data_IF_555519113578
#
_entry.id   IF_555519113578
#
_cell.length_a   1.000
_cell.length_b   1.000
_cell.length_c   1.000
_cell.angle_alpha   90.00
_cell.angle_beta   90.00
_cell.angle_gamma   90.00
#
_symmetry.space_group_name_H-M   'P 1'
#
loop_
_entity.id
_entity.type
_entity.pdbx_description
1 polymer ?
#
# COMPACT_ATOMS: atom_id res chain seq x y z
N UNK A 1 54.65 -21.29 -29.28
CA UNK A 1 54.06 -19.81 -29.07
C UNK A 1 52.39 -19.60 -29.33
N UNK A 2 51.18 -20.24 -28.37
CA UNK A 2 50.18 -20.52 -28.16
C UNK A 2 49.48 -19.17 -27.34
N UNK A 3 49.03 -18.13 -27.89
CA UNK A 3 48.63 -16.56 -26.92
C UNK A 3 47.30 -17.55 -26.83
N UNK A 4 47.30 -17.11 -25.54
CA UNK A 4 45.63 -17.92 -25.40
C UNK A 4 44.36 -16.22 -24.99
N UNK A 5 43.60 -16.26 -26.01
CA UNK A 5 43.04 -15.14 -25.53
C UNK A 5 41.76 -15.25 -24.50
N UNK A 6 42.35 -15.04 -22.81
CA UNK A 6 41.36 -14.50 -22.33
C UNK A 6 39.68 -13.81 -22.53
N UNK A 7 38.93 -14.62 -22.70
CA UNK A 7 37.29 -13.82 -22.68
C UNK A 7 36.94 -13.22 -21.73
N UNK A 8 36.67 -12.23 -21.10
CA UNK A 8 36.66 -11.27 -20.16
C UNK A 8 34.67 -12.13 -20.44
N UNK A 9 34.03 -12.07 -19.14
CA UNK A 9 32.50 -12.90 -19.03
C UNK A 9 32.10 -11.63 -19.05
N UNK A 10 31.03 -11.19 -21.13
CA UNK A 10 29.91 -10.31 -20.71
C UNK A 10 28.74 -10.52 -20.14
N UNK A 11 28.66 -9.61 -18.69
CA UNK A 11 27.43 -8.75 -18.51
C UNK A 11 26.35 -8.87 -18.90
N UNK A 12 25.02 -9.50 -18.49
CA UNK A 12 23.99 -9.66 -19.59
C UNK A 12 23.33 -8.32 -19.57
N UNK A 13 22.96 -7.74 -20.21
CA UNK A 13 22.86 -6.06 -20.78
C UNK A 13 21.22 -6.25 -19.92
N UNK A 14 20.19 -7.47 -19.81
CA UNK A 14 19.29 -7.42 -19.03
C UNK A 14 19.20 -7.44 -17.69
N UNK A 15 19.68 -7.48 -17.02
CA UNK A 15 20.64 -7.25 -15.41
C UNK A 15 20.30 -5.83 -14.97
N UNK A 16 21.75 -5.56 -15.76
CA UNK A 16 21.64 -3.99 -15.65
C UNK A 16 20.36 -2.52 -15.33
N UNK A 17 19.53 -3.40 -16.66
CA UNK A 17 18.72 -2.35 -17.11
C UNK A 17 17.51 -2.79 -15.86
N UNK A 18 17.59 -3.83 -15.14
CA UNK A 18 16.40 -4.11 -14.59
C UNK A 18 16.81 -3.35 -12.72
N UNK A 19 17.97 -3.45 -12.69
CA UNK A 19 18.82 -2.87 -11.13
C UNK A 19 18.41 -1.16 -11.65
N UNK A 20 18.73 -0.40 -12.67
CA UNK A 20 18.45 0.79 -12.82
C UNK A 20 16.88 0.95 -12.74
N UNK A 21 16.08 0.55 -13.31
CA UNK A 21 14.81 0.87 -13.10
C UNK A 21 14.08 0.66 -11.57
N UNK A 22 15.12 -0.42 -11.03
CA UNK A 22 14.50 -0.62 -9.59
C UNK A 22 14.91 0.68 -9.10
N UNK A 23 16.50 0.91 -8.97
CA UNK A 23 16.58 2.26 -8.22
C UNK A 23 16.57 4.05 -9.06
N UNK A 24 15.72 3.67 -9.88
CA UNK A 24 15.07 5.24 -10.23
C UNK A 24 13.94 5.24 -9.41
N UNK A 25 12.96 3.65 -9.46
CA UNK A 25 11.66 3.31 -8.82
C UNK A 25 11.19 3.86 -7.30
N UNK A 26 12.46 3.38 -6.20
CA UNK A 26 12.84 3.64 -5.40
C UNK A 26 13.06 5.40 -4.71
N UNK A 27 14.11 5.94 -5.23
CA UNK A 27 14.27 7.02 -5.63
C UNK A 27 13.38 8.02 -5.65
N UNK A 28 12.41 7.77 -6.62
CA UNK A 28 11.24 8.38 -7.22
C UNK A 28 10.26 8.09 -6.13
N UNK A 29 10.31 6.93 -5.61
CA UNK A 29 9.04 6.69 -4.46
C UNK A 29 9.80 7.68 -3.16
N UNK A 30 10.88 7.92 -3.07
CA UNK A 30 10.98 8.68 -1.40
C UNK A 30 10.72 10.49 -2.40
N UNK A 31 11.27 10.90 -3.10
CA UNK A 31 11.11 12.31 -3.84
C UNK A 31 9.50 12.40 -3.99
N UNK A 32 8.59 11.54 -4.08
CA UNK A 32 7.10 11.57 -4.42
C UNK A 32 6.50 11.85 -3.24
N UNK A 33 7.14 11.10 -2.00
CA UNK A 33 6.70 10.98 -0.76
C UNK A 33 7.16 12.15 -0.04
N UNK A 34 7.94 13.19 -0.54
CA UNK A 34 8.12 14.06 0.36
C UNK A 34 8.54 15.25 -0.10
N UNK A 35 7.56 15.47 -1.71
CA UNK A 35 7.24 16.66 -2.41
C UNK A 35 6.10 17.00 -3.12
N UNK A 36 5.62 15.16 -2.71
CA UNK A 36 4.01 15.66 -4.06
C UNK A 36 4.49 15.26 -5.18
N UNK A 37 3.49 14.60 -6.41
CA UNK A 37 3.62 14.78 -7.43
C UNK A 37 3.65 16.72 -7.97
N UNK A 38 3.11 17.00 -8.06
CA UNK A 38 3.18 18.89 -8.43
C UNK A 38 4.61 19.26 -8.56
N UNK A 39 4.95 18.70 -7.07
CA UNK A 39 6.81 20.33 -7.07
C UNK A 39 7.60 18.66 -7.28
N UNK A 40 7.80 17.47 -6.88
CA UNK A 40 8.60 16.53 -7.57
C UNK A 40 9.36 16.61 -9.07
N UNK A 41 10.36 16.92 -9.14
CA UNK A 41 11.16 17.09 -10.57
C UNK A 41 11.87 15.63 -11.20
N UNK A 42 12.22 15.73 -11.86
CA UNK A 42 12.63 14.68 -12.90
C UNK A 42 13.95 15.07 -12.70
N UNK A 43 14.51 16.16 -12.47
CA UNK A 43 15.94 16.65 -12.52
C UNK A 43 16.47 16.15 -11.20
N UNK A 44 15.66 16.20 -9.53
CA UNK A 44 15.82 16.16 -8.82
C UNK A 44 15.74 14.02 -8.30
N UNK A 45 15.19 13.60 -8.82
CA UNK A 45 14.82 12.34 -9.22
C UNK A 45 16.68 11.26 -9.86
N UNK A 46 16.54 12.12 -11.64
CA UNK A 46 18.01 11.91 -11.88
C UNK A 46 19.20 12.59 -10.94
N UNK A 47 19.19 13.06 -9.86
CA UNK A 47 20.33 13.56 -9.30
C UNK A 47 20.42 12.54 -8.09
N UNK A 48 19.43 12.32 -7.42
CA UNK A 48 19.62 11.55 -6.34
C UNK A 48 19.44 9.73 -6.59
N UNK A 49 18.86 9.60 -7.73
CA UNK A 49 19.24 7.79 -8.60
C UNK A 49 20.65 7.74 -9.50
N UNK A 50 21.30 8.95 -9.61
CA UNK A 50 22.35 8.59 -10.18
C UNK A 50 22.15 8.37 -11.83
N UNK A 51 20.96 8.77 -12.37
CA UNK A 51 20.38 8.06 -13.59
C UNK A 51 20.35 9.47 -14.08
N UNK A 52 20.07 9.14 -15.41
CA UNK A 52 19.93 10.33 -16.69
C UNK A 52 18.48 10.56 -16.92
N UNK A 53 17.62 11.63 -17.68
CA UNK A 53 16.49 11.84 -17.84
C UNK A 53 16.31 10.53 -18.94
N UNK A 54 17.17 10.45 -19.87
CA UNK A 54 16.76 9.39 -21.30
C UNK A 54 16.56 7.97 -20.25
N UNK A 55 17.40 7.75 -18.80
CA UNK A 55 16.64 6.39 -18.63
C UNK A 55 15.48 6.78 -18.25
N UNK A 56 15.17 7.43 -17.28
CA UNK A 56 13.42 7.65 -16.87
C UNK A 56 12.72 7.72 -17.88
N UNK A 57 12.85 8.37 -18.95
CA UNK A 57 12.05 8.26 -20.00
C UNK A 57 12.14 6.55 -21.56
N UNK A 58 12.99 6.01 -20.83
CA UNK A 58 13.20 5.00 -21.49
C UNK A 58 12.47 3.62 -20.66
N UNK A 59 12.84 3.59 -19.61
CA UNK A 59 12.23 3.19 -18.38
C UNK A 59 10.72 3.06 -18.04
N UNK A 60 10.08 4.69 -18.15
CA UNK A 60 8.88 4.81 -17.67
C UNK A 60 7.67 5.84 -18.11
N UNK A 61 8.18 6.03 -19.51
CA UNK A 61 7.97 7.28 -20.30
C UNK A 61 7.72 8.40 -19.90
N UNK A 62 8.85 9.07 -19.04
CA UNK A 62 8.42 10.26 -18.73
C UNK A 62 7.78 10.20 -17.03
N UNK A 63 7.84 11.73 -16.30
CA UNK A 63 7.26 11.84 -14.83
C UNK A 63 5.82 10.89 -14.68
N UNK A 64 4.51 11.42 -15.55
CA UNK A 64 3.96 10.96 -15.23
C UNK A 64 3.90 9.05 -14.93
N UNK A 65 4.14 8.65 -15.80
CA UNK A 65 4.61 6.94 -16.01
C UNK A 65 5.25 6.56 -14.83
N UNK A 66 6.59 7.51 -14.26
CA UNK A 66 7.10 6.88 -13.73
C UNK A 66 6.18 7.14 -12.33
N UNK A 67 5.78 8.06 -11.84
CA UNK A 67 4.60 8.43 -10.61
C UNK A 67 4.05 7.20 -10.69
N UNK A 68 2.97 7.03 -11.66
CA UNK A 68 2.50 5.92 -11.89
C UNK A 68 3.06 4.65 -11.38
N UNK A 69 4.03 4.43 -11.81
CA UNK A 69 4.86 3.03 -11.56
C UNK A 69 5.09 3.18 -10.02
N UNK A 70 5.52 4.63 -9.60
CA UNK A 70 5.48 4.58 -7.94
C UNK A 70 4.07 4.14 -6.90
N UNK A 71 3.31 4.83 -7.66
CA UNK A 71 1.80 4.49 -7.08
C UNK A 71 1.41 3.04 -7.18
N UNK A 72 1.53 2.39 -8.16
CA UNK A 72 1.59 1.15 -8.74
C UNK A 72 2.26 0.21 -7.66
N UNK A 73 3.39 0.16 -7.35
CA UNK A 73 4.86 -0.23 -6.55
C UNK A 73 4.62 -0.13 -4.98
N UNK A 74 3.93 1.24 -4.69
CA UNK A 74 3.39 1.41 -3.05
C UNK A 74 2.23 0.52 -3.06
N UNK A 75 1.22 0.06 -3.90
CA UNK A 75 -0.16 -0.62 -3.74
C UNK A 75 0.35 -1.90 -3.48
N UNK A 76 1.33 -2.31 -4.26
CA UNK A 76 1.98 -3.60 -4.03
C UNK A 76 2.43 -4.28 -2.79
N UNK A 77 3.25 -3.12 -2.37
CA UNK A 77 4.18 -3.32 -1.48
C UNK A 77 3.25 -3.20 0.20
N UNK A 78 1.94 -2.46 -0.03
CA UNK A 78 1.53 -2.66 1.64
C UNK A 78 0.53 -4.01 0.94
N UNK A 79 0.17 -3.98 -0.11
CA UNK A 79 -0.52 -5.39 0.30
C UNK A 79 -0.99 -5.87 -1.49
N UNK A 80 -0.75 -7.23 -1.89
CA UNK A 80 -1.06 -7.58 -3.14
C UNK A 80 -2.61 -8.11 -3.16
N UNK A 81 -3.25 -8.05 -4.69
CA UNK A 81 -4.37 -8.17 -4.89
C UNK A 81 -4.77 -10.24 -4.86
N UNK A 82 -3.71 -10.50 -4.98
CA UNK A 82 -2.70 -12.25 -5.03
C UNK A 82 -3.07 -12.55 -3.40
N UNK A 83 -2.65 -11.64 -2.61
CA UNK A 83 -3.05 -12.35 -1.13
C UNK A 83 -4.14 -11.95 -0.72
N UNK A 84 -4.92 -11.17 -0.88
CA UNK A 84 -6.18 -10.73 -0.76
C UNK A 84 -6.95 -11.55 -1.21
N UNK A 85 -6.93 -12.10 -2.43
CA UNK A 85 -7.77 -13.47 -3.08
C UNK A 85 -7.49 -14.56 -2.30
N UNK A 86 -6.33 -14.73 -1.87
CA UNK A 86 -5.96 -16.29 -1.23
C UNK A 86 -7.09 -16.14 0.16
N UNK A 87 -6.83 -14.90 0.82
CA UNK A 87 -7.18 -15.03 2.07
C UNK A 87 -8.97 -15.20 1.95
N UNK A 88 -9.50 -14.18 1.29
CA UNK A 88 -10.92 -14.60 1.05
C UNK A 88 -11.14 -15.64 0.58
N UNK A 89 -10.57 -16.87 -0.15
CA UNK A 89 -10.56 -17.89 -0.58
C UNK A 89 -10.50 -19.05 0.39
N UNK A 90 -9.84 -18.56 1.30
CA UNK A 90 -8.89 -19.84 2.32
C UNK A 90 -10.40 -20.19 3.60
N UNK A 91 -10.40 -21.19 4.15
CA UNK A 91 -11.02 -22.12 5.26
C UNK A 91 -10.90 -20.93 6.37
N UNK A 92 -10.70 -20.30 6.87
CA UNK A 92 -10.29 -19.32 7.53
C UNK A 92 -11.41 -18.80 7.57
N UNK A 93 -12.08 -18.60 9.08
CA UNK A 93 -13.46 -18.08 9.95
C UNK A 93 -12.95 -16.60 9.47
N UNK A 94 -14.45 -15.86 8.78
CA UNK A 94 -14.41 -14.36 8.89
C UNK A 94 -14.02 -13.58 9.65
N UNK A 95 -13.20 -14.34 11.40
CA UNK A 95 -13.06 -13.22 12.27
C UNK A 95 -11.27 -13.49 12.04
N UNK A 96 -10.82 -14.62 11.86
CA UNK A 96 -9.62 -14.61 11.06
C UNK A 96 -8.73 -14.42 10.21
N UNK A 97 -9.85 -14.30 9.33
CA UNK A 97 -9.55 -13.41 7.53
C UNK A 97 -9.44 -12.14 8.29
N UNK A 98 -10.29 -11.53 8.97
CA UNK A 98 -10.38 -9.69 9.02
C UNK A 98 -8.85 -9.67 10.23
N UNK A 99 -8.62 -10.48 11.38
CA UNK A 99 -7.44 -10.35 12.18
C UNK A 99 -6.12 -10.23 11.02
N UNK A 100 -6.03 -11.22 10.31
CA UNK A 100 -4.73 -11.20 8.84
C UNK A 100 -4.57 -10.23 8.40
N UNK A 101 -5.94 -9.72 7.99
CA UNK A 101 -5.90 -8.60 7.21
C UNK A 101 -5.45 -7.02 7.89
N UNK A 102 -5.86 -6.85 9.06
CA UNK A 102 -5.30 -5.71 10.09
C UNK A 102 -3.83 -5.97 10.62
N UNK A 103 -3.66 -7.48 10.46
CA UNK A 103 -2.29 -7.67 11.02
C UNK A 103 -1.54 -6.89 9.83
N UNK A 104 -1.31 -7.49 8.57
CA UNK A 104 -0.90 -6.77 7.16
C UNK A 104 -0.79 -5.64 7.17
N UNK A 105 -1.92 -4.94 6.69
CA UNK A 105 -1.85 -3.28 7.66
C UNK A 105 -0.86 -2.53 8.77
N UNK A 106 -1.59 -3.07 10.21
CA UNK A 106 -0.17 -2.80 11.17
C UNK A 106 1.22 -2.83 10.83
N UNK A 107 1.52 -4.18 10.30
CA UNK A 107 2.99 -4.46 10.02
C UNK A 107 3.54 -3.37 8.89
N UNK A 108 3.18 -2.56 8.65
CA UNK A 108 3.10 -1.22 7.80
C UNK A 108 3.78 -0.42 8.91
N UNK A 109 3.32 -0.07 10.07
CA UNK A 109 3.54 0.73 10.78
C UNK A 109 5.09 0.43 11.39
N UNK A 110 5.82 1.98 11.19
CA UNK A 110 7.03 1.59 11.49
C UNK A 110 8.28 1.10 10.83
N UNK A 111 7.84 0.45 10.36
CA UNK A 111 8.88 -0.44 8.63
C UNK A 111 9.22 0.75 7.77
N UNK A 112 10.86 0.48 7.63
CA UNK A 112 11.51 1.38 6.84
C UNK A 112 10.83 1.33 5.24
N UNK A 113 10.97 -0.02 4.75
CA UNK A 113 10.32 -0.58 3.61
C UNK A 113 9.01 0.06 3.21
N UNK A 114 7.94 0.34 4.06
CA UNK A 114 6.94 0.81 3.55
C UNK A 114 6.67 2.41 4.24
N UNK A 115 7.94 3.33 4.25
CA UNK A 115 7.86 4.24 5.00
C UNK A 115 7.35 5.38 3.90
N UNK A 116 7.98 5.19 2.62
CA UNK A 116 7.68 5.99 1.31
C UNK A 116 6.32 5.38 0.80
N UNK A 117 6.30 4.30 0.49
CA UNK A 117 5.10 4.02 -0.10
C UNK A 117 3.11 4.27 1.12
N UNK A 118 3.63 4.60 1.86
CA UNK A 118 2.17 4.99 2.93
C UNK A 118 2.29 6.37 2.58
N UNK A 119 3.29 7.03 2.32
CA UNK A 119 3.42 8.53 2.55
C UNK A 119 2.81 9.03 1.27
N UNK A 120 3.30 8.32 0.40
CA UNK A 120 2.93 8.92 -1.22
C UNK A 120 1.44 8.31 -1.27
N UNK A 121 0.75 7.47 -1.43
CA UNK A 121 -0.39 6.61 -0.76
C UNK A 121 -1.34 8.19 -0.26
N UNK A 122 -0.80 7.84 0.93
CA UNK A 122 -1.43 9.18 1.76
C UNK A 122 -1.31 10.15 1.28
N UNK A 123 -0.68 11.40 0.87
CA UNK A 123 -0.31 12.55 -0.09
C UNK A 123 -1.47 12.39 -1.57
N UNK A 124 -1.46 11.16 -2.11
CA UNK A 124 -2.07 10.90 -2.96
C UNK A 124 -3.68 10.90 -2.66
N UNK A 125 -4.02 10.38 -1.98
CA UNK A 125 -5.47 10.63 -1.30
C UNK A 125 -5.76 11.76 -1.26
N UNK A 126 -4.80 12.60 -0.06
CA UNK A 126 -5.03 14.02 0.15
C UNK A 126 -5.14 15.13 -1.03
N UNK A 127 -4.32 15.13 -1.77
CA UNK A 127 -4.13 15.44 -2.65
C UNK A 127 -3.58 14.70 -4.02
N UNK A 128 -5.00 14.61 -4.87
CA UNK A 128 -5.03 13.58 -5.63
C UNK A 128 -4.50 14.47 -7.13
N UNK A 129 -3.49 13.63 -7.45
CA UNK A 129 -2.81 13.79 -9.12
C UNK A 129 -4.26 13.47 -9.89
N UNK A 130 -4.05 13.88 -11.48
CA UNK A 130 -5.09 13.92 -12.37
C UNK A 130 -4.63 12.11 -12.82
N UNK A 131 -3.81 11.33 -12.45
CA UNK A 131 -3.33 9.93 -12.75
C UNK A 131 -4.12 8.94 -12.09
N UNK A 132 -4.74 9.93 -10.29
CA UNK A 132 -5.27 8.71 -9.45
C UNK A 132 -6.42 8.21 -10.13
N UNK A 133 -7.23 8.23 -10.81
CA UNK A 133 -8.78 7.42 -11.23
C UNK A 133 -8.11 6.29 -11.73
N UNK A 134 -7.13 6.17 -12.67
CA UNK A 134 -6.29 4.82 -13.14
C UNK A 134 -5.86 3.75 -12.47
N UNK A 135 -5.59 4.12 -11.54
CA UNK A 135 -4.47 3.74 -10.47
C UNK A 135 -5.63 3.19 -9.71
N UNK A 136 -6.61 3.95 -8.55
CA UNK A 136 -7.65 3.39 -8.27
C UNK A 136 -8.22 2.00 -8.84
N UNK A 137 -9.02 2.31 -9.92
CA UNK A 137 -9.52 1.66 -10.90
C UNK A 137 -8.39 0.25 -11.04
N UNK A 138 -7.36 0.06 -11.13
CA UNK A 138 -6.40 -1.46 -11.25
C UNK A 138 -6.02 -1.98 -9.86
N UNK A 139 -5.66 -0.78 -8.76
CA UNK A 139 -5.25 -1.68 -7.44
C UNK A 139 -6.22 -1.79 -6.22
N UNK A 140 -6.83 -0.36 -6.42
CA UNK A 140 -7.64 -0.43 -5.11
C UNK A 140 -9.25 -0.56 -5.21
N UNK A 141 -9.61 -0.88 -6.50
CA UNK A 141 -11.14 -1.02 -6.30
C UNK A 141 -11.15 -2.43 -6.43
N UNK A 142 -10.29 -3.62 -7.14
CA UNK A 142 -10.39 -5.12 -6.33
C UNK A 142 -9.89 -4.93 -5.31
N UNK A 143 -8.99 -4.37 -4.46
CA UNK A 143 -8.86 -5.09 -3.16
C UNK A 143 -9.84 -4.41 -2.34
N UNK A 144 -10.64 -3.12 -2.24
CA UNK A 144 -11.36 -3.30 -1.99
C UNK A 144 -12.57 -4.02 -1.86
N UNK A 145 -13.20 -4.72 -3.31
CA UNK A 145 -14.11 -6.08 -3.32
C UNK A 145 -13.38 -6.85 -2.34
N UNK A 146 -12.54 -7.44 -2.46
CA UNK A 146 -12.06 -8.70 -1.84
C UNK A 146 -12.07 -8.33 -0.16
N UNK A 147 -11.54 -7.02 0.04
CA UNK A 147 -12.09 -6.71 1.54
C UNK A 147 -13.39 -6.37 2.23
N UNK A 148 -14.50 -6.47 1.57
CA UNK A 148 -15.83 -6.18 1.40
C UNK A 148 -16.45 -7.65 1.80
N UNK A 149 -16.36 -8.77 0.64
CA UNK A 149 -16.74 -10.14 1.17
C UNK A 149 -16.13 -10.65 2.50
N UNK A 150 -14.42 -10.44 3.15
CA UNK A 150 -14.69 -10.56 4.13
C UNK A 150 -15.31 -10.08 5.43
N UNK A 151 -16.00 -8.99 5.06
CA UNK A 151 -16.88 -8.34 6.21
C UNK A 151 -18.25 -8.81 5.48
N UNK A 152 -18.61 -8.44 4.65
CA UNK A 152 -19.64 -9.62 4.40
C UNK A 152 -20.00 -10.81 4.72
N UNK A 153 -19.03 -11.65 4.86
CA UNK A 153 -18.84 -12.67 5.21
C UNK A 153 -19.03 -12.84 7.04
N UNK A 154 -18.79 -11.85 7.74
CA UNK A 154 -18.97 -11.31 8.93
C UNK A 154 -20.54 -10.99 9.46
N UNK A 155 -20.80 -10.17 8.59
CA UNK A 155 -22.59 -9.82 8.83
C UNK A 155 -23.28 -10.35 7.92
N UNK A 156 -23.11 -11.44 7.22
CA UNK A 156 -24.03 -12.28 6.49
C UNK A 156 -24.93 -11.65 5.80
N UNK A 157 -23.72 -10.30 4.52
CA UNK A 157 -24.78 -9.46 3.98
C UNK A 157 -23.89 -9.79 2.83
N UNK A 158 -24.37 -9.12 1.12
CA UNK A 158 -24.05 -8.88 0.46
C UNK A 158 -22.50 -8.06 0.42
N UNK A 159 -21.36 -8.21 -0.07
CA UNK A 159 -20.64 -7.30 -0.49
C UNK A 159 -20.70 -6.09 -1.05
N UNK A 160 -22.01 -5.83 -1.27
CA UNK A 160 -22.56 -4.10 -1.93
C UNK A 160 -23.13 -3.99 -1.08
N UNK A 161 -23.97 -4.28 0.39
CA UNK A 161 -24.85 -4.00 1.31
C UNK A 161 -24.30 -2.42 1.62
N UNK A 162 -24.88 -1.54 2.22
CA UNK A 162 -24.45 -0.42 2.58
C UNK A 162 -24.07 -0.59 4.00
N UNK A 163 -23.98 -1.82 5.05
CA UNK A 163 -24.04 -1.80 6.08
C UNK A 163 -22.23 -2.52 6.02
N UNK A 164 -21.77 -3.21 4.76
CA UNK A 164 -21.00 -3.70 4.33
C UNK A 164 -19.63 -2.63 4.35
N UNK A 165 -20.38 -1.57 3.42
CA UNK A 165 -19.24 -0.83 2.84
C UNK A 165 -18.89 0.28 4.20
N UNK A 166 -19.98 0.95 5.53
CA UNK A 166 -20.01 1.35 6.03
C UNK A 166 -19.29 0.82 7.26
N UNK A 167 -18.97 -0.28 7.36
CA UNK A 167 -18.66 -1.17 8.33
C UNK A 167 -16.65 -1.23 7.64
N UNK A 168 -16.33 -1.31 6.31
CA UNK A 168 -15.10 -1.76 5.64
C UNK A 168 -14.57 0.12 5.81
N UNK A 169 -15.41 1.03 5.84
CA UNK A 169 -14.84 2.52 6.20
C UNK A 169 -14.60 2.60 7.19
N UNK A 170 -14.88 2.49 8.48
CA UNK A 170 -14.98 2.13 9.83
C UNK A 170 -13.51 1.33 10.61
N UNK A 171 -13.59 0.22 10.02
CA UNK A 171 -12.27 -0.69 9.50
C UNK A 171 -10.85 -0.27 9.11
N UNK A 172 -11.33 0.20 8.27
CA UNK A 172 -9.42 0.77 7.70
C UNK A 172 -9.34 2.24 7.81
N UNK A 173 -10.19 2.96 8.14
CA UNK A 173 -9.94 4.38 8.35
C UNK A 173 -8.57 4.24 9.29
N UNK A 174 -9.23 3.80 10.58
CA UNK A 174 -7.89 4.08 11.86
C UNK A 174 -6.31 3.64 11.33
N UNK A 175 -6.65 2.31 10.37
CA UNK A 175 -5.42 1.81 10.06
C UNK A 175 -4.59 2.62 9.20
N UNK A 176 -5.30 3.13 8.26
CA UNK A 176 -4.43 4.35 7.35
C UNK A 176 -4.39 5.18 8.29
N UNK A 177 -5.04 6.08 8.53
CA UNK A 177 -4.44 7.34 9.30
C UNK A 177 -3.84 6.77 10.39
N UNK A 178 -3.31 5.61 11.23
CA UNK A 178 -1.96 5.60 11.59
C UNK A 178 -1.10 5.41 11.24
N UNK A 179 -0.79 4.78 9.72
CA UNK A 179 -0.28 4.60 8.27
C UNK A 179 0.44 6.59 8.32
N UNK A 180 -0.27 6.56 8.06
CA UNK A 180 0.10 8.33 8.31
C UNK A 180 0.16 9.44 8.94
N UNK A 181 -0.10 9.53 10.36
CA UNK A 181 -0.08 10.29 11.03
C UNK A 181 0.42 9.72 12.50
N UNK A 182 1.37 8.76 12.76
CA UNK A 182 1.29 7.84 13.56
C UNK A 182 2.61 8.70 14.37
N UNK A 183 3.55 9.20 13.78
CA UNK A 183 4.28 10.02 14.78
C UNK A 183 3.91 11.10 15.26
N UNK A 184 3.00 12.02 14.61
CA UNK A 184 2.30 13.09 15.28
C UNK A 184 1.25 12.49 15.93
N UNK A 185 0.61 11.37 15.95
CA UNK A 185 -0.25 10.91 16.87
C UNK A 185 0.51 10.65 18.42
N UNK A 186 1.09 9.85 18.40
CA UNK A 186 2.12 8.90 19.71
C UNK A 186 2.66 10.43 19.78
N UNK A 187 3.19 11.32 19.64
CA UNK A 187 3.81 12.06 20.20
C UNK A 187 3.04 13.23 20.87
N UNK A 188 1.90 13.94 19.87
CA UNK A 188 1.72 15.27 20.44
C UNK A 188 -0.05 15.18 20.52
N UNK A 189 -0.89 14.09 19.57
CA UNK A 189 -2.38 14.45 20.40
C UNK A 189 -2.81 13.17 21.16
N UNK A 190 -2.15 12.34 21.21
CA UNK A 190 -2.48 11.42 22.30
C UNK A 190 -0.98 10.89 22.84
N UNK A 191 0.01 11.79 23.32
CA UNK A 191 1.05 11.01 24.31
C UNK A 191 0.44 9.90 25.03
N UNK A 192 1.81 8.63 25.15
CA UNK A 192 1.16 7.44 25.18
C UNK A 192 0.56 6.48 24.71
N UNK A 193 -0.27 6.97 23.36
CA UNK A 193 -0.30 5.88 22.89
C UNK A 193 0.02 4.69 22.83
N UNK A 194 0.05 3.65 23.12
CA UNK A 194 0.91 2.36 22.66
C UNK A 194 0.53 1.98 21.34
N UNK A 195 1.44 1.94 20.16
CA UNK A 195 1.63 1.75 19.50
C UNK A 195 2.34 0.33 19.12
N UNK A 196 2.28 -0.67 19.88
CA UNK A 196 3.22 -1.97 19.65
C UNK A 196 2.00 -2.88 18.87
N UNK A 197 2.37 -3.94 18.17
CA UNK A 197 2.05 -4.29 17.04
C UNK A 197 0.50 -5.33 17.82
N UNK A 198 1.19 -5.85 18.54
CA UNK A 198 0.14 -6.92 18.79
C UNK A 198 -0.70 -6.25 20.31
N UNK A 199 -0.55 -5.49 20.81
CA UNK A 199 -1.82 -4.74 21.79
C UNK A 199 -2.78 -3.83 21.01
N UNK A 200 -2.38 -3.23 20.19
CA UNK A 200 -3.04 -2.31 18.85
C UNK A 200 -3.62 -3.13 17.95
N UNK A 201 -3.37 -4.06 17.21
CA UNK A 201 -4.22 -5.52 16.94
C UNK A 201 -5.46 -5.59 17.63
N UNK A 202 -5.14 -6.19 18.59
CA UNK A 202 -5.97 -7.02 19.81
C UNK A 202 -7.24 -6.41 20.16
N UNK A 203 -7.35 -4.90 20.56
CA UNK A 203 -7.59 -3.66 20.43
C UNK A 203 -8.59 -3.63 19.20
N UNK A 204 -8.20 -3.27 18.15
CA UNK A 204 -8.47 -2.73 16.55
C UNK A 204 -9.37 -3.72 16.07
N UNK A 205 -9.23 -4.98 16.52
CA UNK A 205 -9.69 -6.30 16.18
C UNK A 205 -11.14 -6.32 17.48
N UNK A 206 -11.17 -6.14 18.22
CA UNK A 206 -11.91 -6.53 19.37
C UNK A 206 -13.03 -5.35 18.99
N UNK A 207 -12.60 -3.92 18.78
CA UNK A 207 -13.71 -2.62 18.24
C UNK A 207 -14.07 -3.19 17.05
N UNK A 208 -13.23 -3.42 16.48
CA UNK A 208 -14.14 -4.28 15.04
C UNK A 208 -14.83 -5.07 14.96
N UNK A 209 -14.72 -6.29 15.49
CA UNK A 209 -15.66 -7.22 15.73
C UNK A 209 -17.24 -6.94 16.75
N UNK A 210 -16.88 -6.16 17.74
CA UNK A 210 -18.18 -5.80 18.64
C UNK A 210 -18.83 -5.07 17.46
N UNK A 211 -18.44 -4.01 16.63
CA UNK A 211 -18.95 -3.07 16.19
C UNK A 211 -19.84 -4.31 14.63
N UNK A 212 -19.00 -4.89 14.29
CA UNK A 212 -20.28 -5.59 13.44
C UNK A 212 -20.78 -6.26 14.04
N UNK A 213 -20.96 -6.74 15.49
CA UNK A 213 -22.10 -7.83 15.80
C UNK A 213 -23.10 -7.13 16.44
N UNK A 214 -22.56 -5.25 16.84
CA UNK A 214 -23.56 -4.76 17.14
C UNK A 214 -24.91 -4.58 15.89
N UNK A 215 -24.06 -4.20 14.65
CA UNK A 215 -24.71 -3.93 13.37
C UNK A 215 -25.17 -5.20 12.82
N UNK A 216 -25.18 -6.35 13.25
CA UNK A 216 -26.00 -7.29 12.54
C UNK A 216 -27.15 -7.87 13.69
N UNK A 217 -26.92 -7.39 14.71
CA UNK A 217 -28.25 -7.40 15.62
C UNK A 217 -29.09 -6.70 15.09
N UNK A 218 -28.64 -5.33 15.05
CA UNK A 218 -29.90 -4.11 14.69
C UNK A 218 -30.70 -4.37 13.30
N UNK A 219 -30.13 -5.47 12.65
CA UNK A 219 -30.26 -6.12 10.94
C UNK A 219 -31.36 -6.90 11.30
N UNK A 220 -31.15 -7.76 12.39
CA UNK A 220 -32.52 -8.80 12.60
C UNK A 220 -33.23 -8.43 13.46
N UNK A 221 -33.37 -6.86 14.20
CA UNK A 221 -34.36 -6.80 14.48
C UNK A 221 -35.73 -6.10 13.53
N UNK A 222 -34.94 -5.87 12.66
CA UNK A 222 -35.95 -4.77 11.84
C UNK A 222 -36.07 -5.49 10.24
#
# INVERSE_FOLDING_TARGET
MTTTEQQAPSRAPRQDGRATRQQILEIAGQVFAERGFANATSKEICARSQANVAAVNYHFEGKDGLYTAVLLEAHQRIMTLETLEALTASELTGEEKLRRLITELLASLGSPRLAWPAKVLARELLSPSPLLPAVLKKESFPKALATRRIIGELLGLPEDDPAVLRSALNIFSPCLFLLIAHDTLSTTVLPGLDTEPQPLLEHMLTYALGGLAAIGEQRRTV
#
